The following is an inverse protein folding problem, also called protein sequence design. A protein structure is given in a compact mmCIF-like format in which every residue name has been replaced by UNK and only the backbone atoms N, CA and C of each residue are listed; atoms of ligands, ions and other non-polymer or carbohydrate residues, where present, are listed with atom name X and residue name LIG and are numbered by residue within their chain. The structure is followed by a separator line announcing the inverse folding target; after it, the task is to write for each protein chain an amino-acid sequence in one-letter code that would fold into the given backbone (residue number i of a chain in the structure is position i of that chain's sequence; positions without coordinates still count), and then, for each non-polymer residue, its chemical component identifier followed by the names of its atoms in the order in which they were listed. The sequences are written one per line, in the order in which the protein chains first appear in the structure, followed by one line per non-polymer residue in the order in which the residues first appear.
data_IF_539846047740
#
_entry.id   IF_539846047740
#
_cell.length_a   1.000
_cell.length_b   1.000
_cell.length_c   1.000
_cell.angle_alpha   90.00
_cell.angle_beta   90.00
_cell.angle_gamma   90.00
#
_symmetry.space_group_name_H-M   'P 1'
#
loop_
_entity.id
_entity.type
_entity.pdbx_description
1 polymer ?
#
# COMPACT_ATOMS: atom_id res chain seq x y z
N UNK A 1 -34.60 0.51 16.64
CA UNK A 1 -33.54 -0.38 16.09
C UNK A 1 -33.28 0.14 14.68
N UNK A 2 -33.93 0.87 13.89
CA UNK A 2 -33.59 1.38 12.58
C UNK A 2 -32.59 2.49 12.69
N UNK A 3 -32.00 3.16 14.04
CA UNK A 3 -30.86 4.21 13.84
C UNK A 3 -29.68 3.31 14.23
N UNK A 4 -29.68 2.30 14.98
CA UNK A 4 -28.47 1.18 15.51
C UNK A 4 -28.06 1.02 14.49
N UNK A 5 -28.55 0.49 13.68
CA UNK A 5 -28.21 -0.16 12.35
C UNK A 5 -27.45 0.18 10.93
N UNK A 6 -27.84 1.70 11.01
CA UNK A 6 -27.11 2.83 10.64
C UNK A 6 -26.13 3.15 10.80
N UNK A 7 -26.21 3.04 12.61
CA UNK A 7 -24.50 3.21 12.52
C UNK A 7 -23.67 2.53 12.65
N UNK A 8 -23.68 1.05 12.95
CA UNK A 8 -23.19 -0.10 12.58
C UNK A 8 -23.19 -0.42 10.94
N UNK A 9 -23.27 0.05 10.40
CA UNK A 9 -22.77 -0.42 8.73
C UNK A 9 -22.19 1.07 8.28
N UNK A 10 -22.15 2.37 9.12
CA UNK A 10 -21.46 3.39 8.82
C UNK A 10 -19.99 3.04 9.20
N UNK A 11 -19.87 2.39 10.60
CA UNK A 11 -18.81 1.78 11.25
C UNK A 11 -17.79 0.95 10.56
N UNK A 12 -19.07 -0.05 10.05
CA UNK A 12 -18.01 -1.25 9.21
C UNK A 12 -17.59 -0.74 7.69
N UNK A 13 -18.24 0.59 7.28
CA UNK A 13 -17.56 0.85 5.80
C UNK A 13 -16.08 1.34 6.25
N UNK A 14 -15.93 2.31 6.76
CA UNK A 14 -15.13 2.72 7.78
C UNK A 14 -13.53 2.27 7.77
N UNK A 15 -13.98 0.56 8.48
CA UNK A 15 -13.42 -0.44 9.16
C UNK A 15 -12.88 -0.59 7.41
N UNK A 16 -13.22 -1.03 7.02
CA UNK A 16 -13.33 -1.52 5.20
C UNK A 16 -12.53 -1.07 4.38
N UNK A 17 -12.53 0.56 4.25
CA UNK A 17 -11.63 1.41 3.84
C UNK A 17 -9.92 1.11 4.55
N UNK A 18 -10.03 1.47 5.85
CA UNK A 18 -8.46 1.15 6.26
C UNK A 18 -8.16 -0.06 5.90
N UNK A 19 -8.34 -0.92 5.66
CA UNK A 19 -7.93 -2.02 5.23
C UNK A 19 -7.45 -2.66 3.62
N UNK A 20 -7.92 -1.41 2.76
CA UNK A 20 -7.57 -1.67 1.65
C UNK A 20 -6.42 -0.31 1.31
N UNK A 21 -6.43 0.35 2.04
CA UNK A 21 -5.61 1.55 1.42
C UNK A 21 -4.14 1.94 1.35
N UNK A 22 -3.47 0.60 1.70
CA UNK A 22 -1.93 0.43 2.08
C UNK A 22 -0.81 -0.70 0.85
N UNK A 23 -1.73 -1.06 0.43
CA UNK A 23 -0.99 -2.35 -0.45
C UNK A 23 -0.58 -1.87 -2.18
N UNK A 24 -1.02 -0.78 -2.26
CA UNK A 24 -0.71 -0.45 -4.04
C UNK A 24 -0.80 0.76 -4.29
N UNK A 25 -0.67 1.79 -3.08
CA UNK A 25 -0.57 3.28 -3.58
C UNK A 25 0.21 4.31 -3.93
N UNK A 26 1.87 3.45 -3.92
CA UNK A 26 3.05 4.31 -4.24
C UNK A 26 3.38 3.55 -5.52
N UNK A 27 3.66 5.05 -6.08
CA UNK A 27 4.28 4.53 -7.65
C UNK A 27 5.63 3.27 -7.67
N UNK A 28 5.17 2.28 -8.05
CA UNK A 28 6.69 1.59 -8.46
C UNK A 28 7.49 2.09 -9.22
N UNK A 29 8.82 1.45 -9.26
CA UNK A 29 9.60 2.24 -10.21
C UNK A 29 9.42 2.47 -11.67
N UNK A 30 10.21 3.58 -12.13
CA UNK A 30 9.99 4.40 -13.11
C UNK A 30 9.43 2.91 -14.54
N UNK A 31 10.27 2.42 -14.13
CA UNK A 31 10.42 0.47 -15.46
C UNK A 31 10.66 -0.60 -14.71
N UNK A 32 10.37 -1.44 -15.12
CA UNK A 32 10.90 -2.88 -14.08
C UNK A 32 12.26 -3.30 -14.71
N UNK A 33 12.59 -3.54 -13.35
CA UNK A 33 14.15 -3.49 -13.18
C UNK A 33 14.92 -2.22 -13.10
N UNK A 34 14.38 -1.11 -12.90
CA UNK A 34 14.92 0.30 -12.73
C UNK A 34 15.94 0.13 -11.03
N UNK A 35 17.09 0.76 -10.78
CA UNK A 35 17.79 1.08 -10.27
C UNK A 35 17.47 1.71 -9.21
N UNK A 36 17.00 1.16 -8.05
CA UNK A 36 16.80 2.31 -6.49
C UNK A 36 17.83 3.29 -6.40
N UNK A 37 17.34 4.34 -6.42
CA UNK A 37 18.54 5.64 -6.69
C UNK A 37 19.23 5.48 -5.28
N UNK A 38 18.42 4.94 -4.20
CA UNK A 38 18.63 5.18 -2.80
C UNK A 38 19.41 4.40 -1.97
N UNK A 39 19.48 3.36 -3.16
CA UNK A 39 20.46 2.20 -2.53
C UNK A 39 22.26 2.08 -3.28
N UNK A 40 23.04 1.77 -1.84
CA UNK A 40 24.05 1.25 -2.19
C UNK A 40 24.40 -0.08 -3.03
N UNK A 41 23.68 -1.09 -2.88
CA UNK A 41 23.50 -2.36 -2.94
C UNK A 41 23.11 -2.64 -4.67
N UNK A 42 22.56 -2.03 -5.58
CA UNK A 42 21.69 -2.49 -6.21
C UNK A 42 20.12 -3.07 -6.12
N UNK A 43 19.52 -3.19 -7.50
CA UNK A 43 18.00 -3.56 -8.23
C UNK A 43 17.58 -4.15 -6.92
N UNK A 44 17.81 -4.57 -5.77
CA UNK A 44 16.90 -5.50 -5.35
C UNK A 44 16.85 -4.79 -3.83
N UNK A 45 17.41 -3.62 -3.68
CA UNK A 45 17.12 -2.59 -2.45
C UNK A 45 16.13 -1.95 -2.34
N UNK A 46 14.89 -2.45 -1.35
CA UNK A 46 13.70 -1.84 -0.98
C UNK A 46 14.04 -0.05 -0.62
N UNK A 47 13.08 0.50 -1.61
CA UNK A 47 13.21 1.79 -1.40
C UNK A 47 11.58 2.14 -0.74
N UNK A 48 11.37 3.99 -1.08
CA UNK A 48 10.05 3.90 -1.14
C UNK A 48 9.20 4.14 -2.57
N UNK A 49 9.33 3.66 -3.27
CA UNK A 49 8.60 3.49 -4.37
C UNK A 49 9.57 2.19 -5.37
N UNK A 50 10.34 1.69 -4.47
CA UNK A 50 11.08 0.54 -4.72
C UNK A 50 10.68 -1.15 -4.05
N UNK A 51 9.92 -1.89 -4.43
CA UNK A 51 9.53 -3.36 -3.39
C UNK A 51 10.66 -3.52 -3.29
N UNK A 52 10.45 -4.54 -2.19
CA UNK A 52 11.41 -5.52 -1.53
C UNK A 52 10.96 -6.82 -2.42
N UNK A 53 12.23 -6.58 -3.79
CA UNK A 53 12.05 -7.61 -4.49
C UNK A 53 12.68 -9.11 -4.36
N UNK A 54 13.29 -9.08 -2.96
CA UNK A 54 13.83 -10.50 -2.13
C UNK A 54 14.74 -11.23 -2.45
N UNK A 55 14.69 -11.46 -3.78
CA UNK A 55 15.32 -12.82 -4.44
C UNK A 55 14.41 -14.18 -3.96
#
# INVERSE_FOLDING_TARGET
MKFCMATLMLAASLALAGCAGGQGSQPGPPHPGAVNPYSSGGFHDAGPDYPDTGR
#
